data_IF_924033217487
#
_entry.id   IF_924033217487
#
_cell.length_a   1.000
_cell.length_b   1.000
_cell.length_c   1.000
_cell.angle_alpha   90.00
_cell.angle_beta   90.00
_cell.angle_gamma   90.00
#
_symmetry.space_group_name_H-M   'P 1'
#
loop_
_entity.id
_entity.type
_entity.pdbx_description
1 polymer ?
#
# COMPACT_ATOMS: atom_id res chain seq x y z
N UNK A 1 -15.38 3.35 -32.05
CA UNK A 1 -15.34 4.31 -30.62
C UNK A 1 -13.83 3.98 -30.09
N UNK A 2 -13.37 2.89 -30.22
CA UNK A 2 -11.84 2.90 -29.19
C UNK A 2 -10.84 3.49 -29.85
N UNK A 3 -10.04 4.00 -31.06
CA UNK A 3 -9.31 4.08 -31.31
C UNK A 3 -8.97 5.81 -31.24
N UNK A 4 -9.91 6.19 -31.22
CA UNK A 4 -9.61 8.09 -31.10
C UNK A 4 -9.46 8.12 -29.40
N UNK A 5 -10.04 7.21 -28.83
CA UNK A 5 -9.86 7.13 -27.07
C UNK A 5 -8.37 6.95 -26.89
N UNK A 6 -7.87 5.66 -27.43
CA UNK A 6 -6.55 5.20 -27.41
C UNK A 6 -4.81 6.25 -27.86
N UNK A 7 -5.53 6.84 -28.85
CA UNK A 7 -4.44 7.84 -29.49
C UNK A 7 -4.79 8.99 -28.13
N UNK A 8 -5.54 9.72 -27.87
CA UNK A 8 -5.92 10.35 -27.04
C UNK A 8 -5.03 10.61 -25.39
N UNK A 9 -4.98 8.64 -25.03
CA UNK A 9 -4.41 8.00 -24.17
C UNK A 9 -2.69 8.83 -24.56
N UNK A 10 -2.77 7.79 -25.46
CA UNK A 10 -1.18 7.53 -26.19
C UNK A 10 -0.72 9.05 -25.34
N UNK A 11 -1.47 10.47 -26.88
CA UNK A 11 -0.78 11.90 -26.79
C UNK A 11 -0.88 12.44 -25.55
N UNK A 12 -0.97 11.65 -24.31
CA UNK A 12 -1.04 12.40 -23.46
C UNK A 12 -2.13 13.17 -22.79
N UNK A 13 -3.36 13.52 -23.59
CA UNK A 13 -4.37 13.94 -23.60
C UNK A 13 -5.61 13.72 -22.37
N UNK A 14 -5.38 12.35 -22.32
CA UNK A 14 -6.39 11.48 -21.23
C UNK A 14 -5.31 10.98 -20.62
N UNK A 15 -5.48 11.10 -19.67
CA UNK A 15 -4.75 10.18 -17.95
C UNK A 15 -5.66 8.58 -18.50
N UNK A 16 -4.67 7.96 -18.54
CA UNK A 16 -5.27 6.49 -18.28
C UNK A 16 -5.47 6.17 -16.82
N UNK A 17 -6.59 5.58 -16.45
CA UNK A 17 -7.42 5.19 -15.31
C UNK A 17 -6.48 4.76 -14.62
N UNK A 18 -6.81 3.56 -15.51
CA UNK A 18 -5.66 1.72 -15.03
C UNK A 18 -4.39 2.00 -14.91
N UNK A 19 -4.04 2.68 -15.02
CA UNK A 19 -2.45 3.39 -14.84
C UNK A 19 -1.81 3.65 -13.12
N UNK A 20 -0.96 2.54 -12.91
CA UNK A 20 -0.20 2.89 -11.05
C UNK A 20 -0.23 4.45 -10.83
N UNK A 21 -0.26 4.91 -10.07
CA UNK A 21 0.69 6.24 -9.68
C UNK A 21 2.38 5.87 -9.83
N UNK A 22 2.70 7.01 -10.23
CA UNK A 22 3.84 7.09 -9.73
C UNK A 22 4.88 6.58 -8.76
N UNK A 23 6.31 6.09 -8.66
CA UNK A 23 6.66 5.01 -6.87
C UNK A 23 5.34 4.15 -6.94
N UNK A 24 4.68 3.77 -7.33
CA UNK A 24 3.47 2.00 -7.03
C UNK A 24 4.11 1.00 -8.18
N UNK A 25 4.24 -0.10 -7.40
CA UNK A 25 4.61 -1.21 -8.36
C UNK A 25 3.58 -2.32 -7.64
N UNK A 26 3.54 -3.20 -8.65
CA UNK A 26 2.75 -4.55 -8.21
C UNK A 26 3.65 -6.03 -8.98
N UNK A 27 3.79 -6.56 -8.19
CA UNK A 27 4.30 -7.99 -8.69
C UNK A 27 3.29 -8.85 -9.96
N UNK A 28 4.39 -10.32 -10.11
CA UNK A 28 3.51 -10.67 -11.49
C UNK A 28 2.42 -11.79 -10.38
N UNK A 29 1.47 -11.79 -11.45
CA UNK A 29 0.10 -12.04 -10.76
C UNK A 29 -1.00 -11.85 -9.90
N UNK A 30 0.05 -10.57 -9.21
CA UNK A 30 -1.29 -9.67 -8.51
C UNK A 30 -2.14 -9.20 -9.28
N UNK A 31 -3.41 -9.42 -8.04
CA UNK A 31 -4.69 -8.89 -8.87
C UNK A 31 -5.19 -7.63 -7.89
N UNK A 32 -6.19 -7.38 -8.55
CA UNK A 32 -7.17 -6.00 -7.92
C UNK A 32 -6.84 -4.97 -7.44
N UNK A 33 -5.27 -4.64 -7.70
CA UNK A 33 -4.85 -3.23 -7.75
C UNK A 33 -5.33 -2.74 -8.45
N UNK A 34 -6.09 -1.04 -7.80
CA UNK A 34 -6.58 -0.15 -8.99
C UNK A 34 -6.07 1.33 -8.23
N UNK A 35 -5.85 1.80 -9.10
CA UNK A 35 -4.80 3.23 -8.83
C UNK A 35 -5.91 4.03 -8.17
N UNK A 36 -6.89 4.05 -7.91
CA UNK A 36 -7.59 4.80 -6.67
C UNK A 36 -7.63 4.15 -5.55
N UNK A 37 -6.82 3.18 -5.11
CA UNK A 37 -6.40 2.52 -3.69
C UNK A 37 -5.35 2.96 -3.35
N UNK A 38 -4.46 3.94 -3.98
CA UNK A 38 -3.54 4.38 -3.44
C UNK A 38 -2.94 5.45 -3.52
N UNK A 39 -2.71 6.03 -2.04
CA UNK A 39 -3.17 8.05 -1.88
C UNK A 39 -1.62 8.25 -1.14
N UNK A 40 -1.03 9.05 -1.90
CA UNK A 40 0.02 10.24 -1.52
C UNK A 40 1.32 9.80 -1.55
N UNK A 41 1.44 8.55 -2.88
CA UNK A 41 2.44 8.07 -3.03
C UNK A 41 3.92 8.83 -3.60
N UNK A 42 4.99 8.91 -2.84
CA UNK A 42 6.26 9.45 -3.48
C UNK A 42 7.31 8.67 -3.39
N UNK A 43 8.63 9.59 -4.05
CA UNK A 43 9.70 8.91 -3.91
C UNK A 43 9.86 8.36 -2.56
N UNK A 44 10.28 9.11 -1.73
CA UNK A 44 10.31 8.90 0.18
C UNK A 44 8.87 8.37 0.56
N UNK A 45 7.86 7.77 -0.38
CA UNK A 45 6.27 7.26 0.34
C UNK A 45 5.84 6.03 -0.87
N UNK A 46 6.76 5.42 -1.24
CA UNK A 46 6.57 4.61 -2.59
C UNK A 46 5.74 3.53 -2.11
N UNK A 47 4.85 2.83 -2.71
CA UNK A 47 4.27 0.85 -2.47
C UNK A 47 4.85 0.26 -3.69
N UNK A 48 4.94 -0.86 -2.77
CA UNK A 48 5.96 -1.73 -3.25
C UNK A 48 4.39 -2.96 -3.38
N UNK A 49 3.97 -4.03 -3.59
CA UNK A 49 3.36 -4.95 -3.64
C UNK A 49 3.81 -5.91 -4.60
N UNK A 50 4.26 -7.01 -3.85
CA UNK A 50 4.76 -8.46 -4.41
C UNK A 50 3.47 -9.24 -5.49
N UNK A 51 4.55 -10.23 -5.59
CA UNK A 51 3.72 -11.27 -7.16
C UNK A 51 2.66 -11.85 -5.95
N UNK A 52 1.63 -12.84 -7.25
CA UNK A 52 0.61 -13.46 -6.25
C UNK A 52 -0.35 -13.02 -5.45
N UNK A 53 -0.50 -11.75 -5.27
CA UNK A 53 -1.12 -11.39 -3.96
C UNK A 53 -2.81 -11.30 -4.44
N UNK A 54 -3.57 -11.25 -3.77
CA UNK A 54 -5.27 -11.19 -3.93
C UNK A 54 -5.41 -9.89 -3.32
N UNK A 55 -5.81 -8.42 -3.41
CA UNK A 55 -6.52 -7.50 -3.53
C UNK A 55 -7.92 -7.09 -3.55
N UNK A 56 -8.46 -7.05 -2.14
CA UNK A 56 -10.11 -6.92 -2.45
C UNK A 56 -10.19 -5.57 -2.89
N UNK A 57 -11.18 -5.19 -3.27
CA UNK A 57 -11.88 -4.14 -3.84
C UNK A 57 -12.08 -3.07 -2.52
N UNK A 58 -11.86 -1.76 -2.66
CA UNK A 58 -11.86 -1.11 -1.67
C UNK A 58 -10.36 -0.86 -0.67
N UNK A 59 -9.78 -1.81 -1.00
CA UNK A 59 -8.74 -1.62 0.08
C UNK A 59 -7.56 -0.27 -0.29
N UNK A 60 -7.24 0.55 0.82
CA UNK A 60 -6.48 1.83 0.58
C UNK A 60 -5.35 1.67 1.24
N UNK A 61 -4.09 1.93 0.43
CA UNK A 61 -3.10 1.95 0.54
C UNK A 61 -2.45 3.83 1.13
N UNK A 62 -2.14 3.80 2.27
CA UNK A 62 -2.27 4.95 2.85
C UNK A 62 -0.64 5.70 2.66
N UNK A 63 0.27 5.96 1.14
CA UNK A 63 1.70 5.90 1.43
C UNK A 63 2.14 7.48 2.16
N UNK A 64 1.37 8.63 1.95
CA UNK A 64 1.66 9.68 2.90
C UNK A 64 0.56 10.63 3.54
N UNK A 65 0.23 10.82 4.70
CA UNK A 65 -0.88 11.57 5.05
C UNK A 65 -1.06 12.54 6.06
N UNK A 66 0.55 12.21 6.74
CA UNK A 66 0.75 12.46 8.29
C UNK A 66 1.19 14.34 8.45
N UNK A 67 0.43 14.78 9.63
CA UNK A 67 0.83 15.91 9.88
C UNK A 67 1.70 16.07 10.97
N UNK A 68 2.90 16.59 11.99
CA UNK A 68 3.32 16.85 12.48
C UNK A 68 2.17 17.28 13.48
N UNK A 69 2.18 16.50 14.80
CA UNK A 69 1.47 16.96 15.58
C UNK A 69 1.95 16.99 17.61
N UNK A 70 3.50 17.22 16.66
CA UNK A 70 4.28 17.76 17.83
C UNK A 70 4.38 19.42 18.11
N UNK A 71 3.98 20.24 16.72
CA UNK A 71 3.52 21.48 16.52
C UNK A 71 2.39 22.16 17.03
N UNK A 72 2.01 23.31 17.20
CA UNK A 72 1.66 24.17 17.58
C UNK A 72 -0.15 24.30 16.59
N UNK A 73 0.22 23.53 15.43
CA UNK A 73 -0.96 23.20 14.34
C UNK A 73 -0.37 22.23 13.68
N UNK A 74 -1.33 21.49 13.39
CA UNK A 74 -1.32 20.14 12.11
C UNK A 74 -1.89 21.30 10.81
N UNK A 75 -1.99 22.30 10.75
CA UNK A 75 -2.79 22.83 9.40
C UNK A 75 -1.23 23.33 8.48
N UNK A 76 -1.17 22.43 7.17
CA UNK A 76 0.05 22.71 6.61
C UNK A 76 0.47 24.11 6.06
N UNK A 77 0.57 24.81 6.39
CA UNK A 77 0.67 26.28 6.06
C UNK A 77 1.74 27.09 5.19
N UNK A 78 2.96 25.88 4.81
CA UNK A 78 3.55 25.68 4.03
C UNK A 78 3.02 26.17 2.76
N UNK A 79 2.46 24.70 2.68
CA UNK A 79 1.79 24.26 1.06
C UNK A 79 0.64 24.71 0.81
N UNK A 80 -0.44 25.23 1.83
CA UNK A 80 -1.84 25.72 1.52
C UNK A 80 -1.21 27.56 1.96
N UNK A 81 -1.19 28.42 2.78
CA UNK A 81 -0.73 30.06 2.40
C UNK A 81 0.61 30.54 1.96
N UNK A 82 1.63 29.35 2.15
CA UNK A 82 2.81 30.09 1.32
C UNK A 82 3.16 29.48 -0.11
N UNK A 83 2.53 28.47 -0.57
CA UNK A 83 2.44 27.70 -1.60
C UNK A 83 3.96 27.39 -1.65
N UNK A 84 4.40 26.75 -0.84
CA UNK A 84 6.19 26.42 -0.87
C UNK A 84 5.86 24.56 -0.77
N UNK A 85 6.88 24.24 -1.45
CA UNK A 85 6.89 22.56 -1.30
C UNK A 85 7.27 21.97 0.24
N UNK A 86 5.99 21.24 0.43
CA UNK A 86 6.11 20.55 1.91
C UNK A 86 7.13 19.86 2.25
N UNK A 87 7.64 20.29 3.57
CA UNK A 87 8.54 19.60 4.34
C UNK A 87 7.98 18.68 5.63
N UNK A 88 8.71 18.49 6.23
CA UNK A 88 8.66 17.99 7.46
C UNK A 88 7.81 18.99 8.87
N UNK A 89 7.63 19.97 8.19
CA UNK A 89 6.89 20.89 9.47
C UNK A 89 5.42 21.28 8.60
N UNK A 90 5.34 20.38 7.67
CA UNK A 90 3.51 20.20 6.75
C UNK A 90 3.26 18.71 6.50
N UNK A 91 3.86 18.03 6.37
CA UNK A 91 3.90 16.43 6.06
C UNK A 91 5.07 15.78 6.55
N UNK A 92 5.05 14.21 7.37
CA UNK A 92 5.47 13.52 7.68
C UNK A 92 5.36 12.17 6.60
N UNK A 93 6.84 11.84 6.21
CA UNK A 93 6.60 10.78 5.73
C UNK A 93 7.37 9.46 6.60
N UNK A 94 6.68 8.99 6.61
CA UNK A 94 7.14 7.65 7.32
C UNK A 94 7.58 5.91 6.69
N UNK A 95 8.47 6.34 5.46
CA UNK A 95 8.64 5.31 4.49
C UNK A 95 7.57 4.88 3.52
N UNK A 96 8.02 3.51 2.97
CA UNK A 96 7.32 2.91 1.97
C UNK A 96 5.85 2.05 2.73
N UNK A 97 5.41 2.35 1.87
CA UNK A 97 4.19 0.67 2.37
C UNK A 97 5.20 -0.38 1.10
N UNK A 98 5.58 -1.77 2.09
CA UNK A 98 5.76 -2.64 1.55
C UNK A 98 5.10 -4.23 1.85
N UNK A 99 4.48 -4.18 0.58
CA UNK A 99 3.37 -5.62 1.02
C UNK A 99 4.08 -6.64 -0.05
N UNK A 100 4.64 -8.14 0.64
CA UNK A 100 5.24 -9.20 0.41
C UNK A 100 4.88 -9.76 -0.80
N UNK A 101 4.92 -11.00 -1.41
CA UNK A 101 4.26 -11.69 -1.76
C UNK A 101 3.14 -13.03 -1.47
N UNK A 102 2.14 -13.23 -1.77
CA UNK A 102 0.96 -14.35 -1.46
C UNK A 102 0.38 -13.38 -0.26
N UNK A 103 -0.07 -12.01 -0.62
CA UNK A 103 -0.72 -11.68 0.61
C UNK A 103 -2.15 -11.45 -0.01
N UNK A 104 -2.86 -11.48 1.29
CA UNK A 104 -4.55 -11.65 1.14
C UNK A 104 -4.66 -10.35 1.56
N UNK A 105 -5.13 -9.37 0.68
CA UNK A 105 -6.26 -7.86 1.12
C UNK A 105 -7.50 -8.57 1.54
N UNK A 106 -8.28 -7.97 2.93
CA UNK A 106 -9.77 -7.66 2.47
C UNK A 106 -10.44 -6.92 2.30
N UNK A 107 -11.40 -6.90 2.21
CA UNK A 107 -12.46 -5.39 1.52
C UNK A 107 -12.02 -4.72 2.24
N UNK A 108 -11.68 -3.27 1.98
CA UNK A 108 -11.98 -1.82 2.95
C UNK A 108 -11.00 -2.17 3.68
N UNK A 109 -10.05 -2.59 4.12
CA UNK A 109 -8.69 -2.91 4.81
C UNK A 109 -7.98 -1.35 4.48
N UNK A 110 -7.74 -0.78 5.80
CA UNK A 110 -6.75 0.51 5.14
C UNK A 110 -5.37 0.06 5.76
N UNK A 111 -4.06 -0.02 5.06
CA UNK A 111 -2.79 0.11 5.38
C UNK A 111 -1.99 1.26 5.78
N UNK A 112 -1.54 1.99 6.79
CA UNK A 112 -0.95 3.00 6.79
C UNK A 112 0.41 2.85 6.73
N UNK A 113 1.02 4.80 6.46
CA UNK A 113 2.08 4.70 6.30
C UNK A 113 3.48 4.11 6.83
N UNK A 114 4.16 3.73 5.63
CA UNK A 114 5.50 3.18 6.43
C UNK A 114 5.04 1.42 7.12
N UNK A 115 4.45 1.11 6.82
CA UNK A 115 4.01 -0.63 7.14
C UNK A 115 4.35 -1.42 6.21
N UNK A 116 4.67 -2.32 6.77
CA UNK A 116 5.30 -3.79 6.02
C UNK A 116 4.40 -4.83 6.45
N UNK A 117 4.10 -5.89 5.51
CA UNK A 117 3.62 -6.64 5.42
C UNK A 117 3.88 -8.29 4.71
N UNK A 118 4.24 -8.27 5.29
CA UNK A 118 5.35 -9.96 5.20
C UNK A 118 5.01 -11.15 4.45
N UNK A 119 5.09 -12.01 4.17
CA UNK A 119 5.39 -12.78 2.79
C UNK A 119 3.65 -14.22 2.99
N UNK A 120 2.83 -13.99 2.34
CA UNK A 120 1.86 -15.15 2.90
C UNK A 120 0.75 -14.47 3.94
N UNK A 121 0.83 -13.29 4.45
CA UNK A 121 0.06 -12.95 5.25
C UNK A 121 -1.20 -12.53 4.69
N UNK A 122 -2.55 -12.27 5.94
CA UNK A 122 -3.73 -12.35 5.52
C UNK A 122 -3.98 -10.79 6.39
N UNK A 123 -4.60 -9.71 6.01
CA UNK A 123 -5.43 -8.70 6.17
C UNK A 123 -6.94 -8.85 6.34
N UNK A 124 -7.42 -9.36 7.56
CA UNK A 124 -9.37 -9.03 7.54
C UNK A 124 -9.62 -7.88 6.90
N UNK A 125 -11.05 -8.44 6.03
CA UNK A 125 -11.95 -6.70 5.81
C UNK A 125 -12.08 -6.07 6.81
N UNK A 126 -11.70 -5.15 6.50
CA UNK A 126 -12.51 -3.41 7.29
C UNK A 126 -11.16 -3.37 8.43
N UNK A 127 -9.73 -4.21 8.29
CA UNK A 127 -9.19 -3.70 9.18
C UNK A 127 -8.15 -2.52 8.59
N UNK A 128 -7.47 -1.92 9.93
CA UNK A 128 -6.78 -0.64 9.69
C UNK A 128 -5.17 -1.22 10.19
N UNK A 129 -4.64 -1.67 9.52
CA UNK A 129 -2.89 -1.93 9.49
C UNK A 129 -2.29 -0.61 10.07
N UNK A 130 -1.69 -0.27 10.86
CA UNK A 130 -1.16 0.40 11.97
C UNK A 130 0.27 0.12 12.25
N UNK A 131 0.72 -1.05 11.85
CA UNK A 131 2.09 -1.54 12.66
C UNK A 131 2.60 -2.87 11.30
N UNK A 132 3.58 -3.47 11.65
CA UNK A 132 4.30 -4.21 10.58
C UNK A 132 3.76 -5.74 11.00
N UNK A 133 3.32 -6.82 9.67
CA UNK A 133 2.16 -7.40 9.59
C UNK A 133 3.55 -8.89 9.68
N UNK A 134 3.90 -9.54 10.54
CA UNK A 134 5.12 -10.84 10.23
C UNK A 134 4.67 -11.40 9.50
N UNK A 135 5.47 -12.69 8.05
CA UNK A 135 5.04 -13.22 7.22
C UNK A 135 3.67 -14.43 7.62
N UNK A 136 3.07 -14.81 7.25
CA UNK A 136 2.01 -15.73 7.29
C UNK A 136 0.91 -15.53 8.35
N UNK A 137 1.54 -13.90 9.27
CA UNK A 137 0.20 -13.82 9.85
C UNK A 137 -1.05 -13.27 9.36
N UNK A 138 -1.95 -13.57 10.31
CA UNK A 138 -3.35 -13.27 10.11
C UNK A 138 -3.77 -12.27 11.35
N UNK A 139 -4.02 -11.01 10.41
CA UNK A 139 -4.82 -9.95 11.04
C UNK A 139 -5.71 -9.60 10.75
N UNK A 140 -6.60 -8.72 12.13
CA UNK A 140 -7.84 -8.03 11.29
C UNK A 140 -8.08 -6.94 12.67
N UNK A 141 -9.57 -6.38 12.25
CA UNK A 141 -9.65 -5.56 13.21
C UNK A 141 -8.53 -3.46 13.04
N UNK A 142 -9.58 -2.80 14.05
CA UNK A 142 -9.13 -1.54 14.04
C UNK A 142 -9.07 -0.88 15.68
N UNK A 143 -7.53 -0.77 15.99
CA UNK A 143 -6.31 -1.39 15.03
C UNK A 143 -6.23 -2.60 15.12
N UNK A 144 -5.51 -2.82 13.45
CA UNK A 144 -5.65 -4.38 13.40
C UNK A 144 -4.69 -5.44 14.27
N UNK A 145 -5.00 -6.31 14.62
CA UNK A 145 -4.23 -7.11 15.75
C UNK A 145 -4.06 -8.53 15.17
N UNK A 146 -3.24 -9.17 15.84
CA UNK A 146 -3.14 -10.68 15.12
C UNK A 146 -3.77 -11.61 15.76
N UNK A 147 -4.51 -12.30 14.90
CA UNK A 147 -5.13 -13.73 15.22
C UNK A 147 -4.73 -14.68 15.39
N UNK A 148 -3.92 -15.45 14.84
CA UNK A 148 -3.13 -16.13 14.73
C UNK A 148 -2.11 -16.78 13.40
N UNK A 149 -0.83 -17.16 13.38
CA UNK A 149 -0.58 -17.64 11.84
C UNK A 149 -1.42 -18.55 10.92
N UNK A 150 -1.13 -18.68 9.70
CA UNK A 150 -1.74 -19.73 8.99
C UNK A 150 -1.15 -20.97 9.15
N UNK A 151 -0.26 -21.50 9.05
CA UNK A 151 1.26 -22.24 9.91
C UNK A 151 1.79 -22.40 11.30
N UNK A 152 2.22 -23.49 11.69
CA UNK A 152 3.42 -23.70 12.69
C UNK A 152 4.85 -22.92 11.92
N UNK A 153 5.61 -22.67 12.81
CA UNK A 153 6.98 -22.06 13.20
C UNK A 153 7.93 -22.53 12.13
N UNK A 154 7.46 -23.69 11.93
CA UNK A 154 8.70 -24.94 10.99
C UNK A 154 8.13 -24.72 9.37
N UNK A 155 7.03 -24.97 9.24
CA UNK A 155 6.32 -24.76 8.01
C UNK A 155 6.62 -23.73 7.13
N UNK A 156 6.47 -21.61 8.65
CA UNK A 156 6.85 -20.62 7.90
C UNK A 156 8.35 -20.37 7.13
N UNK A 157 9.34 -20.88 8.57
CA UNK A 157 10.50 -21.06 7.89
C UNK A 157 10.67 -21.82 6.73
N UNK A 158 10.50 -23.28 6.30
CA UNK A 158 10.29 -24.13 4.67
C UNK A 158 10.18 -23.17 3.79
N UNK A 159 8.62 -22.10 3.90
CA UNK A 159 8.36 -21.66 2.95
C UNK A 159 8.82 -20.30 2.58
N UNK A 160 9.41 -19.77 3.86
CA UNK A 160 10.13 -18.11 3.46
C UNK A 160 12.05 -18.78 3.02
N UNK A 161 11.94 -20.05 3.34
CA UNK A 161 13.14 -20.44 2.27
C UNK A 161 13.15 -21.18 1.10
N UNK A 162 12.11 -21.67 0.86
CA UNK A 162 12.21 -22.70 -0.71
C UNK A 162 11.44 -21.05 -1.32
N UNK A 163 11.02 -19.89 -1.12
CA UNK A 163 9.93 -18.82 -1.83
C UNK A 163 9.81 -18.63 -2.98
N UNK A 164 8.75 -20.01 -2.90
CA UNK A 164 8.14 -20.93 -4.56
C UNK A 164 7.37 -19.70 -4.97
N UNK A 165 7.43 -18.59 -4.79
CA UNK A 165 6.87 -17.20 -5.83
C UNK A 165 7.54 -16.51 -6.90
N UNK A 166 9.13 -17.06 -6.52
CA UNK A 166 10.10 -16.64 -7.13
C UNK A 166 10.41 -18.03 -8.34
N UNK A 167 9.78 -19.21 -8.08
CA UNK A 167 10.08 -19.75 -9.54
C UNK A 167 9.24 -19.79 -10.51
#
# INVERSE_FOLDING_TARGET
MGFARKLRTWLGLRRDKTALPPFASVGRWTYGVESKMIYGCGAHSSLRIGAFCSIANEALFMCSANHPTSFVSTYPFKVRVTREEPDGSDLLTNGPIEIGNDVWVGRRAIVMPGVRIGDGAVVGAGAIVTKDVAPYAIVAGNPARLIRYRFDAHQIESLLAIRWWDW
#
